data_IF_992318340481
#
_entry.id   IF_992318340481
#
_cell.length_a   1.000
_cell.length_b   1.000
_cell.length_c   1.000
_cell.angle_alpha   90.00
_cell.angle_beta   90.00
_cell.angle_gamma   90.00
#
_symmetry.space_group_name_H-M   'P 1'
#
loop_
_entity.id
_entity.type
_entity.pdbx_description
1 polymer ?
#
# COMPACT_ATOMS: atom_id res chain seq x y z
N UNK A 1 -7.44 39.87 -10.76
CA UNK A 1 -7.46 39.02 -12.03
C UNK A 1 -6.39 38.40 -11.25
N UNK A 2 -5.07 38.75 -11.92
CA UNK A 2 -4.19 37.60 -12.12
C UNK A 2 -3.30 36.88 -10.86
N UNK A 3 -3.44 38.01 -9.54
CA UNK A 3 -2.83 37.17 -8.44
C UNK A 3 -4.00 35.95 -8.03
N UNK A 4 -5.71 35.96 -8.75
CA UNK A 4 -6.53 34.92 -8.25
C UNK A 4 -6.38 33.86 -9.04
N UNK A 5 -5.60 34.13 -10.54
CA UNK A 5 -5.09 33.01 -11.22
C UNK A 5 -3.87 32.17 -11.05
N UNK A 6 -3.03 32.70 -10.26
CA UNK A 6 -1.69 32.49 -9.35
C UNK A 6 -2.45 31.02 -8.53
N UNK A 7 -3.52 31.76 -7.93
CA UNK A 7 -3.65 30.75 -6.35
C UNK A 7 -4.34 29.86 -6.87
N UNK A 8 -5.10 29.72 -8.33
CA UNK A 8 -5.92 29.07 -8.56
C UNK A 8 -4.89 27.89 -9.35
N UNK A 9 -4.05 28.26 -9.68
CA UNK A 9 -2.96 27.40 -10.75
C UNK A 9 -1.87 26.88 -9.81
N UNK A 10 -2.18 27.47 -8.17
CA UNK A 10 -1.44 26.50 -7.18
C UNK A 10 -1.72 25.17 -6.33
N UNK A 11 -3.20 26.19 -6.29
CA UNK A 11 -3.86 24.81 -5.93
C UNK A 11 -4.48 23.74 -7.14
N UNK A 12 -4.58 23.75 -8.06
CA UNK A 12 -4.50 22.70 -9.08
C UNK A 12 -3.08 21.27 -8.64
N UNK A 13 -1.77 22.46 -8.96
CA UNK A 13 -0.62 21.16 -8.57
C UNK A 13 -0.44 20.58 -7.25
N UNK A 14 -1.33 21.17 -6.24
CA UNK A 14 -1.31 20.38 -4.68
C UNK A 14 -2.03 19.27 -4.81
N UNK A 15 -2.99 19.30 -5.66
CA UNK A 15 -4.17 17.86 -5.64
C UNK A 15 -3.33 16.36 -6.25
N UNK A 16 -2.39 16.73 -7.25
CA UNK A 16 -1.53 15.62 -7.66
C UNK A 16 -1.34 14.89 -6.88
N UNK A 17 -0.08 15.77 -5.38
CA UNK A 17 0.00 14.79 -4.20
C UNK A 17 -0.35 14.07 -3.48
N UNK A 18 -1.83 13.90 -3.66
CA UNK A 18 -3.11 13.30 -2.55
C UNK A 18 -2.64 11.96 -2.90
N UNK A 19 -2.39 11.38 -3.98
CA UNK A 19 -2.87 9.66 -4.44
C UNK A 19 -1.77 9.05 -4.65
N UNK A 20 -0.52 9.62 -3.55
CA UNK A 20 1.13 9.09 -3.11
C UNK A 20 1.06 8.29 -1.86
N UNK A 21 -0.26 8.47 -0.82
CA UNK A 21 -0.13 7.55 0.41
C UNK A 21 -0.31 6.30 0.49
N UNK A 22 0.11 5.76 -0.62
CA UNK A 22 -0.13 4.19 -0.07
C UNK A 22 0.89 3.67 -1.21
N UNK A 23 1.80 3.02 0.13
CA UNK A 23 2.77 2.24 -0.45
C UNK A 23 2.34 0.79 -0.69
N UNK A 24 2.51 0.39 -1.82
CA UNK A 24 3.04 -1.28 -1.97
C UNK A 24 4.31 -2.24 -1.61
N UNK A 25 3.49 -3.33 -0.50
CA UNK A 25 4.12 -4.05 -0.10
C UNK A 25 3.91 -5.36 -0.94
N UNK A 26 5.27 -6.00 -1.01
CA UNK A 26 4.97 -7.23 -1.56
C UNK A 26 6.18 -7.84 -1.62
N UNK A 27 5.94 -9.55 -1.41
CA UNK A 27 6.90 -10.33 -0.67
C UNK A 27 6.65 -12.01 -0.81
N UNK A 28 7.34 -12.96 0.09
CA UNK A 28 6.53 -14.31 0.11
C UNK A 28 6.95 -14.77 1.33
N UNK A 29 5.93 -15.49 1.75
CA UNK A 29 5.97 -15.82 3.02
C UNK A 29 6.29 -17.86 2.99
N UNK A 30 7.16 -17.64 4.14
CA UNK A 30 8.08 -18.82 4.19
C UNK A 30 8.06 -19.85 5.11
N UNK A 31 7.62 -21.05 5.66
CA UNK A 31 7.60 -21.88 6.69
C UNK A 31 9.36 -22.04 6.71
N UNK A 32 9.26 -21.20 8.47
CA UNK A 32 10.83 -22.16 8.91
C UNK A 32 10.80 -23.06 9.53
N UNK A 33 10.26 -24.40 9.46
CA UNK A 33 10.75 -25.59 9.72
C UNK A 33 11.40 -26.22 8.26
N UNK A 34 10.56 -26.31 7.20
CA UNK A 34 10.48 -26.85 5.71
C UNK A 34 11.17 -26.02 4.39
N UNK A 35 11.70 -24.40 4.99
CA UNK A 35 11.73 -23.65 3.65
C UNK A 35 10.30 -24.15 2.57
N UNK A 36 9.25 -24.27 2.83
CA UNK A 36 8.48 -24.14 1.61
C UNK A 36 7.61 -22.89 1.75
N UNK A 37 7.02 -22.25 0.29
CA UNK A 37 5.91 -21.30 0.72
C UNK A 37 4.54 -21.26 1.09
N UNK A 38 3.94 -20.67 2.05
CA UNK A 38 3.20 -21.02 2.82
C UNK A 38 1.65 -20.54 2.28
N UNK A 39 0.60 -21.45 1.47
CA UNK A 39 -0.58 -21.01 1.28
C UNK A 39 -1.51 -20.68 2.16
N UNK A 40 -2.31 -19.79 1.51
CA UNK A 40 -3.12 -19.13 2.45
C UNK A 40 -2.89 -18.29 3.73
N UNK A 41 -1.96 -17.96 3.62
CA UNK A 41 -1.16 -17.42 4.66
C UNK A 41 -2.15 -16.36 4.93
N UNK A 42 -2.54 -15.66 6.24
CA UNK A 42 -3.30 -14.48 6.43
C UNK A 42 -2.32 -13.36 7.06
N UNK A 43 -2.09 -12.25 5.63
CA UNK A 43 -1.56 -11.11 6.44
C UNK A 43 -2.17 -9.98 6.91
N UNK A 44 -2.01 -8.79 7.84
CA UNK A 44 -2.87 -8.28 8.20
C UNK A 44 -2.00 -6.89 8.67
N UNK A 45 -2.15 -5.48 8.05
CA UNK A 45 -1.27 -4.74 8.63
C UNK A 45 -1.75 -4.20 10.06
N UNK A 46 -0.81 -4.40 11.10
CA UNK A 46 -1.07 -3.80 12.77
C UNK A 46 -1.99 -2.68 12.43
N UNK A 47 -3.23 -2.65 13.97
CA UNK A 47 -3.90 -1.52 14.19
C UNK A 47 -5.12 -0.75 12.80
N UNK A 48 -4.67 -1.84 11.68
CA UNK A 48 -6.03 -1.66 10.35
C UNK A 48 -6.60 -2.71 10.57
N UNK A 49 -7.73 -3.03 9.49
CA UNK A 49 -8.51 -3.99 9.11
C UNK A 49 -7.93 -4.24 7.74
N UNK A 50 -7.07 -4.01 7.11
CA UNK A 50 -6.28 -3.71 5.96
C UNK A 50 -5.34 -5.23 5.80
N UNK A 51 -5.88 -6.32 5.32
CA UNK A 51 -5.16 -7.41 5.36
C UNK A 51 -5.07 -8.21 3.74
N UNK A 52 -4.20 -9.25 3.34
CA UNK A 52 -4.28 -9.94 2.35
C UNK A 52 -4.05 -11.59 2.37
N UNK A 53 -3.88 -11.82 1.78
CA UNK A 53 -3.98 -13.60 1.71
C UNK A 53 -2.75 -14.02 0.59
N UNK A 54 -1.95 -15.08 1.31
CA UNK A 54 -0.90 -15.21 0.53
C UNK A 54 -1.63 -16.26 -0.82
N UNK A 55 -0.98 -16.13 -2.15
CA UNK A 55 -1.85 -16.92 -3.55
C UNK A 55 -0.57 -18.64 -3.27
N UNK A 56 -0.70 -19.50 -4.77
CA UNK A 56 -0.18 -20.66 -4.81
C UNK A 56 1.47 -20.44 -4.42
N UNK A 57 1.95 -19.49 -4.68
CA UNK A 57 3.51 -19.52 -4.57
C UNK A 57 3.84 -18.93 -3.29
N UNK A 58 2.87 -18.95 -1.91
CA UNK A 58 3.00 -18.15 -0.67
C UNK A 58 3.38 -16.46 -0.77
N UNK A 59 2.97 -15.61 -2.56
CA UNK A 59 3.18 -14.60 -2.69
C UNK A 59 2.33 -13.82 -2.06
N UNK A 60 2.30 -12.42 -1.35
CA UNK A 60 1.53 -11.49 -1.05
C UNK A 60 1.78 -10.17 -1.89
N UNK A 61 0.77 -9.27 -2.19
CA UNK A 61 0.77 -7.81 -2.48
C UNK A 61 -0.49 -7.10 -1.77
N UNK A 62 0.09 -5.86 -0.89
CA UNK A 62 -0.52 -5.76 0.17
C UNK A 62 -0.84 -3.74 0.10
N UNK A 63 -1.68 -2.93 -0.18
CA UNK A 63 -1.43 -1.62 -0.24
C UNK A 63 -1.75 -1.28 0.87
N UNK A 64 -0.73 -0.70 1.34
CA UNK A 64 -0.41 -0.43 3.24
C UNK A 64 -0.49 1.42 3.01
N UNK A 65 -1.11 1.96 3.53
CA UNK A 65 -1.42 3.33 3.92
C UNK A 65 -0.58 3.82 4.96
N UNK A 66 0.19 5.07 4.83
CA UNK A 66 1.25 5.87 5.19
C UNK A 66 1.15 5.99 6.83
N UNK A 67 0.35 6.23 7.15
CA UNK A 67 -0.99 6.54 8.12
C UNK A 67 -1.05 5.27 9.11
N UNK A 68 -0.59 3.74 8.60
CA UNK A 68 -0.76 2.71 9.25
C UNK A 68 0.23 2.56 10.62
#
# INVERSE_FOLDING_TARGET
>A
MKRLTFLLFCLLLGIGMANAQTSKVTGTVISAEDNEPIIGASIVVKGTTIGTVTDFNGTFSLDVPSSA
#
